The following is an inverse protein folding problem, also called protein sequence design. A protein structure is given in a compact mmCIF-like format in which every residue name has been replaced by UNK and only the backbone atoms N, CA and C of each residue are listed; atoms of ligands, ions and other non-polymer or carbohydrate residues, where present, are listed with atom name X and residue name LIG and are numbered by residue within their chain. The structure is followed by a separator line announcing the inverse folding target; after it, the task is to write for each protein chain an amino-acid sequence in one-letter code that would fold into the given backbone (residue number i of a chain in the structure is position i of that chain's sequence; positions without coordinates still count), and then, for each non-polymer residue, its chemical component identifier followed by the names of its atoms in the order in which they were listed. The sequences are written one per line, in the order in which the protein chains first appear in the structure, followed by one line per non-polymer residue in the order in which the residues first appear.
data_IF_645522725247
#
_entry.id   IF_645522725247
#
_cell.length_a   1.000
_cell.length_b   1.000
_cell.length_c   1.000
_cell.angle_alpha   90.00
_cell.angle_beta   90.00
_cell.angle_gamma   90.00
#
_symmetry.space_group_name_H-M   'P 1'
#
loop_
_entity.id
_entity.type
_entity.pdbx_description
1 polymer ?
#
# COMPACT_ATOMS: atom_id res chain seq x y z
N UNK A 1 13.01 -4.01 -3.18
CA UNK A 1 12.04 -4.03 -4.63
C UNK A 1 12.22 -2.36 -5.26
N UNK A 2 12.17 -2.45 -6.20
CA UNK A 2 11.43 -1.16 -6.82
C UNK A 2 9.88 -0.90 -6.55
N UNK A 3 9.19 0.40 -6.99
CA UNK A 3 7.67 -0.16 -6.87
C UNK A 3 7.14 -0.49 -8.18
N UNK A 4 7.62 -0.23 -9.76
CA UNK A 4 7.23 -1.37 -10.73
C UNK A 4 6.87 -2.82 -10.79
N UNK A 5 8.01 -3.45 -9.24
CA UNK A 5 8.44 -4.78 -9.01
C UNK A 5 6.72 -5.20 -8.05
N UNK A 6 6.46 -4.12 -7.27
CA UNK A 6 5.17 -4.22 -6.15
C UNK A 6 3.98 -4.05 -7.26
N UNK A 7 4.21 -3.49 -8.74
CA UNK A 7 2.70 -2.91 -9.03
C UNK A 7 2.60 -4.12 -9.69
N UNK A 8 3.48 -5.41 -10.41
CA UNK A 8 3.35 -6.44 -11.15
C UNK A 8 3.19 -7.69 -10.33
N UNK A 9 3.93 -7.84 -8.66
CA UNK A 9 2.94 -8.96 -7.81
C UNK A 9 1.99 -8.10 -6.97
N UNK A 10 1.70 -6.99 -7.33
CA UNK A 10 0.30 -6.72 -6.66
C UNK A 10 -0.64 -7.41 -6.20
N UNK A 11 -1.01 -8.69 -6.82
CA UNK A 11 -1.81 -9.61 -6.65
C UNK A 11 -1.44 -10.46 -5.37
N UNK A 12 -0.01 -10.79 -5.09
CA UNK A 12 0.14 -11.19 -3.72
C UNK A 12 0.79 -10.86 -2.53
N UNK A 13 0.90 -9.08 -3.20
CA UNK A 13 1.22 -8.24 -1.98
C UNK A 13 0.47 -7.55 -1.66
N UNK A 14 -0.92 -7.17 -2.41
CA UNK A 14 -2.15 -7.01 -1.57
C UNK A 14 -2.53 -7.50 -0.15
N UNK A 15 -2.34 -8.83 0.30
CA UNK A 15 -2.51 -9.25 1.04
C UNK A 15 -1.26 -8.69 2.88
N UNK A 16 -0.56 -8.28 2.33
CA UNK A 16 0.10 -7.71 2.72
C UNK A 16 0.07 -6.05 3.02
N UNK A 17 -0.56 -5.64 2.38
CA UNK A 17 -1.21 -3.62 2.35
C UNK A 17 -1.94 -4.60 3.13
N UNK A 18 -3.12 -5.22 3.17
CA UNK A 18 -4.75 -5.46 4.13
C UNK A 18 -4.26 -5.93 5.34
N UNK A 19 -3.16 -6.53 5.37
CA UNK A 19 -2.65 -6.62 7.26
C UNK A 19 -1.61 -5.74 8.08
N UNK A 20 -1.29 -4.51 6.95
CA UNK A 20 -0.65 -3.29 7.39
C UNK A 20 -1.99 -2.40 7.97
N UNK A 21 -2.94 -2.62 6.68
CA UNK A 21 -4.54 -1.25 6.52
C UNK A 21 -5.57 -2.30 6.95
N UNK A 22 -5.24 -2.85 7.96
CA UNK A 22 -6.80 -3.71 8.45
C UNK A 22 -8.09 -3.12 8.24
N UNK A 23 -8.66 -1.56 7.95
CA UNK A 23 -9.85 -1.09 7.32
C UNK A 23 -9.79 -1.47 6.18
N UNK A 24 -8.59 -1.43 4.99
CA UNK A 24 -8.77 -1.93 3.70
C UNK A 24 -9.35 -2.76 3.28
N UNK A 25 -10.15 -3.38 2.34
CA UNK A 25 -11.13 -4.20 1.81
C UNK A 25 -10.14 -4.63 0.67
N UNK A 26 -10.15 -6.08 0.52
CA UNK A 26 -9.24 -6.65 -0.26
C UNK A 26 -9.67 -5.71 -1.99
N UNK A 27 -11.01 -5.45 -2.11
CA UNK A 27 -11.57 -4.77 -3.41
C UNK A 27 -10.82 -4.15 -3.69
N UNK A 28 -11.05 -2.65 -2.45
CA UNK A 28 -10.40 -1.56 -2.94
C UNK A 28 -8.71 -1.65 -2.57
N UNK A 29 -8.22 -2.55 -1.78
CA UNK A 29 -6.72 -2.17 -2.71
C UNK A 29 -6.78 -3.30 -3.93
N UNK A 30 -7.41 -4.04 -4.75
CA UNK A 30 -7.37 -4.47 -5.76
C UNK A 30 -7.60 -3.12 -6.86
N UNK A 31 -8.04 -2.04 -6.71
CA UNK A 31 -8.88 -1.26 -7.29
C UNK A 31 -7.43 -0.33 -7.44
N UNK A 32 -6.27 0.33 -6.02
CA UNK A 32 -5.34 0.65 -6.42
C UNK A 32 -4.20 0.47 -7.46
N UNK A 33 -4.45 -1.28 -8.11
CA UNK A 33 -3.46 -2.10 -8.98
C UNK A 33 -2.13 -2.12 -8.72
N UNK A 34 -1.70 -1.89 -7.38
CA UNK A 34 -0.19 -1.37 -6.58
C UNK A 34 0.51 -0.16 -7.28
N UNK A 35 -0.86 1.24 -7.84
CA UNK A 35 -0.56 2.23 -7.75
C UNK A 35 -0.02 2.81 -6.18
N UNK A 36 1.12 3.97 -6.12
CA UNK A 36 1.66 4.18 -5.11
C UNK A 36 0.63 5.07 -4.75
N UNK A 37 0.27 6.42 -5.63
CA UNK A 37 -0.65 7.03 -5.28
C UNK A 37 -1.84 6.83 -5.38
N UNK A 38 -2.33 5.63 -5.58
CA UNK A 38 -3.66 5.20 -5.66
C UNK A 38 -3.45 4.39 -3.76
N UNK A 39 -2.80 4.23 -3.30
CA UNK A 39 -2.39 3.51 -2.43
C UNK A 39 -2.21 4.80 -1.20
N UNK A 40 -1.75 5.91 -1.32
CA UNK A 40 -1.58 6.89 -0.55
C UNK A 40 -3.01 7.68 -0.34
N UNK A 41 -3.52 7.73 -1.21
CA UNK A 41 -5.31 7.86 -1.44
C UNK A 41 -6.41 7.52 -0.62
N UNK A 42 -6.06 5.68 -0.66
CA UNK A 42 -6.65 5.29 0.60
C UNK A 42 -6.72 5.19 1.43
N UNK A 43 -5.39 5.72 1.91
CA UNK A 43 -5.06 5.98 3.37
C UNK A 43 -4.94 6.62 3.79
N UNK A 44 -5.24 8.15 3.23
CA UNK A 44 -6.12 9.52 3.54
C UNK A 44 -7.26 9.34 3.90
N UNK A 45 -7.94 8.62 2.89
CA UNK A 45 -9.27 8.21 3.05
C UNK A 45 -9.77 7.43 4.17
N UNK A 46 -9.29 6.26 4.06
CA UNK A 46 -9.74 5.85 5.47
C UNK A 46 -9.24 6.14 6.76
N UNK A 47 -8.26 6.20 6.84
CA UNK A 47 -7.56 7.06 8.65
C UNK A 47 -7.91 8.66 8.54
N UNK A 48 -7.77 9.26 7.19
CA UNK A 48 -8.44 10.47 7.62
C UNK A 48 -6.76 11.04 7.74
N UNK A 49 -5.67 10.94 7.38
CA UNK A 49 -4.50 11.29 7.07
C UNK A 49 -3.78 12.28 6.22
N UNK A 50 -2.86 13.08 7.42
CA UNK A 50 -2.94 13.84 6.02
C UNK A 50 -1.56 13.13 4.95
N UNK A 51 -1.72 14.02 3.79
CA UNK A 51 -0.85 13.14 2.48
C UNK A 51 0.49 12.68 3.10
N UNK A 52 1.50 13.52 3.70
CA UNK A 52 2.80 13.36 3.90
C UNK A 52 2.89 12.47 5.44
N UNK A 53 1.51 11.96 6.09
CA UNK A 53 1.92 10.32 7.00
C UNK A 53 1.42 9.58 6.13
N UNK A 54 0.31 9.61 5.08
CA UNK A 54 -0.18 8.44 4.21
C UNK A 54 1.15 8.13 3.04
N UNK A 55 2.14 9.34 3.18
CA UNK A 55 3.31 8.73 2.08
C UNK A 55 4.22 8.18 2.78
N UNK A 56 4.29 8.54 3.86
CA UNK A 56 4.89 8.06 5.55
C UNK A 56 4.84 6.50 5.43
N UNK A 57 3.72 6.09 5.69
CA UNK A 57 3.23 4.40 6.01
C UNK A 57 3.01 3.81 4.21
N UNK A 58 3.02 4.21 3.77
CA UNK A 58 3.22 3.54 2.27
C UNK A 58 4.70 3.28 2.11
N UNK A 59 5.85 4.33 2.44
CA UNK A 59 7.19 3.96 2.07
C UNK A 59 7.81 3.31 3.48
N UNK A 60 6.94 3.13 4.35
CA UNK A 60 7.20 2.09 5.70
C UNK A 60 7.16 0.86 5.19
N UNK A 61 5.82 0.78 4.71
CA UNK A 61 5.15 -0.16 4.14
C UNK A 61 6.16 -1.21 3.11
N UNK A 62 6.83 -0.22 1.91
CA UNK A 62 7.53 -0.53 0.84
C UNK A 62 9.15 -0.77 1.64
N UNK A 63 9.90 -0.22 2.50
CA UNK A 63 10.54 -0.55 3.22
C UNK A 63 10.73 -1.82 4.30
N UNK A 64 9.32 -2.27 4.63
CA UNK A 64 8.86 -3.55 5.13
C UNK A 64 9.67 -5.13 3.91
N UNK A 65 8.21 -4.49 3.18
CA UNK A 65 9.00 -5.32 1.58
C UNK A 65 10.01 -5.62 1.23
N UNK A 66 11.19 -4.92 1.04
CA UNK A 66 12.56 -4.95 0.63
C UNK A 66 13.11 -5.92 2.16
N UNK A 67 12.77 -5.61 3.42
CA UNK A 67 13.97 -6.15 4.45
C UNK A 67 13.08 -7.70 4.55
N UNK A 68 11.81 -7.97 4.05
CA UNK A 68 11.30 -9.37 4.20
C UNK A 68 12.11 -10.32 3.11
N UNK A 69 13.28 -9.95 2.38
CA UNK A 69 13.89 -10.62 0.62
C UNK A 69 15.43 -10.93 1.41
#
# INVERSE_FOLDING_TARGET
MNWDQIKGEWLQLKGSARERWGEMTDDELQEARGEREQLIGLVQSKYGKARAEAEAEVDAWHAELKGAA
#
